data_IF_028117048671
#
_entry.id   IF_028117048671
#
_cell.length_a   1.000
_cell.length_b   1.000
_cell.length_c   1.000
_cell.angle_alpha   90.00
_cell.angle_beta   90.00
_cell.angle_gamma   90.00
#
_symmetry.space_group_name_H-M   'P 1'
#
loop_
_entity.id
_entity.type
_entity.pdbx_description
1 polymer ?
#
# COMPACT_ATOMS: atom_id res chain seq x y z
N UNK A 1 -4.10 -24.53 -15.85
CA UNK A 1 -5.40 -24.39 -14.93
C UNK A 1 -5.56 -23.73 -13.80
N UNK A 2 -4.27 -23.99 -12.84
CA UNK A 2 -3.83 -22.78 -11.78
C UNK A 2 -3.74 -21.85 -12.24
N UNK A 3 -2.61 -21.36 -13.24
CA UNK A 3 -2.07 -20.38 -13.74
C UNK A 3 -3.19 -19.29 -13.82
N UNK A 4 -4.38 -20.04 -14.71
CA UNK A 4 -5.35 -18.89 -15.26
C UNK A 4 -6.22 -18.79 -14.20
N UNK A 5 -6.52 -19.10 -13.34
CA UNK A 5 -6.95 -18.85 -12.01
C UNK A 5 -6.33 -17.99 -10.86
N UNK A 6 -5.11 -18.20 -10.64
CA UNK A 6 -4.25 -17.11 -10.05
C UNK A 6 -4.50 -15.45 -10.97
N UNK A 7 -4.22 -15.62 -12.01
CA UNK A 7 -3.93 -14.57 -12.87
C UNK A 7 -5.40 -13.71 -12.91
N UNK A 8 -6.77 -14.46 -13.06
CA UNK A 8 -7.90 -13.95 -13.23
C UNK A 8 -8.28 -13.14 -11.56
N UNK A 9 -7.90 -13.81 -10.21
CA UNK A 9 -8.41 -13.13 -9.13
C UNK A 9 -7.20 -11.86 -8.89
N UNK A 10 -5.87 -12.07 -9.84
CA UNK A 10 -5.01 -11.10 -9.60
C UNK A 10 -5.60 -9.79 -9.73
N UNK A 11 -5.84 -10.37 -11.47
CA UNK A 11 -6.85 -8.95 -12.02
C UNK A 11 -8.19 -8.62 -11.36
N UNK A 12 -8.94 -9.18 -11.19
CA UNK A 12 -10.11 -8.86 -10.25
C UNK A 12 -10.08 -8.05 -9.14
N UNK A 13 -8.86 -8.43 -8.40
CA UNK A 13 -8.54 -7.69 -7.36
C UNK A 13 -7.74 -6.30 -7.90
N UNK A 14 -7.25 -5.88 -8.55
CA UNK A 14 -6.38 -4.80 -8.90
C UNK A 14 -7.56 -4.29 -9.94
N UNK A 15 -8.44 -4.81 -10.27
CA UNK A 15 -9.67 -3.92 -10.58
C UNK A 15 -10.39 -3.42 -9.58
N UNK A 16 -10.53 -4.22 -8.59
CA UNK A 16 -11.31 -3.57 -7.38
C UNK A 16 -11.01 -2.53 -6.31
N UNK A 17 -9.22 -2.37 -6.27
CA UNK A 17 -8.39 -1.65 -5.90
C UNK A 17 -8.30 -0.64 -6.49
N UNK A 18 -8.45 -0.65 -7.88
CA UNK A 18 -8.60 0.96 -8.55
C UNK A 18 -9.86 1.31 -8.53
N UNK A 19 -11.10 0.91 -8.73
CA UNK A 19 -12.27 1.49 -8.39
C UNK A 19 -12.64 2.14 -7.16
N UNK A 20 -12.19 1.38 -6.22
CA UNK A 20 -12.21 1.54 -4.76
C UNK A 20 -11.11 3.14 -4.49
N UNK A 21 -10.06 3.13 -5.31
CA UNK A 21 -9.01 4.02 -5.08
C UNK A 21 -10.30 5.19 -6.01
N UNK A 22 -9.91 5.18 -6.77
CA UNK A 22 -10.81 5.93 -7.37
C UNK A 22 -12.06 6.70 -7.04
N UNK A 23 -13.39 6.01 -6.15
CA UNK A 23 -14.07 5.96 -5.35
C UNK A 23 -13.46 7.10 -4.09
N UNK A 24 -12.09 6.66 -3.73
CA UNK A 24 -11.89 7.43 -2.34
C UNK A 24 -11.43 8.76 -2.64
N UNK A 25 -10.53 8.92 -4.08
CA UNK A 25 -10.11 9.98 -4.19
C UNK A 25 -10.77 11.53 -4.88
N UNK A 26 -12.13 10.61 -5.32
CA UNK A 26 -13.58 11.80 -5.66
C UNK A 26 -13.88 11.97 -4.44
N UNK A 27 -14.74 11.41 -4.04
CA UNK A 27 -14.69 11.87 -2.44
C UNK A 27 -14.39 12.43 -1.28
N UNK A 28 -12.91 12.31 -1.56
CA UNK A 28 -11.70 13.01 -0.36
C UNK A 28 -12.30 14.36 -0.06
N UNK A 29 -12.47 15.28 -0.95
CA UNK A 29 -12.83 16.49 -0.93
C UNK A 29 -14.32 17.12 -0.32
N UNK A 30 -15.47 16.32 -0.54
CA UNK A 30 -16.71 16.85 0.28
C UNK A 30 -16.61 15.71 1.71
N UNK A 31 -15.32 14.93 1.73
CA UNK A 31 -15.87 14.03 2.93
C UNK A 31 -14.59 14.66 4.06
N UNK A 32 -14.01 15.83 3.75
CA UNK A 32 -13.30 16.29 4.62
C UNK A 32 -13.48 17.76 5.05
N UNK A 33 -15.04 17.89 4.72
CA UNK A 33 -15.93 18.79 4.88
C UNK A 33 -16.44 18.63 6.16
N UNK A 34 -16.87 17.28 5.58
CA UNK A 34 -18.27 16.65 6.31
C UNK A 34 -17.99 15.30 7.71
N UNK A 35 -17.23 15.07 7.36
CA UNK A 35 -16.78 14.19 8.76
C UNK A 35 -15.37 14.30 8.81
N UNK A 36 -14.73 15.11 8.83
CA UNK A 36 -13.56 16.18 9.43
C UNK A 36 -11.95 14.93 8.93
N UNK A 37 -11.20 15.26 8.98
CA UNK A 37 -9.56 14.52 8.29
C UNK A 37 -9.27 13.20 8.94
N UNK A 38 -9.86 12.83 10.12
CA UNK A 38 -9.78 11.19 11.01
C UNK A 38 -10.42 10.13 9.59
N UNK A 39 -11.97 10.21 9.55
CA UNK A 39 -12.26 9.30 8.96
C UNK A 39 -12.14 9.18 7.48
N UNK A 40 -11.84 10.49 7.21
CA UNK A 40 -10.86 10.97 6.03
C UNK A 40 -9.61 9.91 5.03
N UNK A 41 -9.25 9.74 6.05
CA UNK A 41 -7.91 9.09 6.59
C UNK A 41 -8.22 7.16 6.13
N UNK A 42 -9.20 6.88 7.47
CA UNK A 42 -9.95 5.41 6.97
C UNK A 42 -10.21 5.70 5.85
N UNK A 43 -10.75 5.95 5.11
CA UNK A 43 -11.85 5.80 3.67
C UNK A 43 -10.57 5.20 2.97
N UNK A 44 -8.97 5.18 2.87
CA UNK A 44 -7.98 4.64 2.00
C UNK A 44 -8.13 3.29 2.11
N UNK A 45 -8.95 2.81 3.38
CA UNK A 45 -8.56 0.78 3.97
C UNK A 45 -9.74 0.13 3.14
N UNK A 46 -10.51 1.07 2.50
CA UNK A 46 -11.54 0.25 1.28
C UNK A 46 -11.14 -0.09 0.13
N UNK A 47 -9.85 0.29 -0.39
CA UNK A 47 -9.13 0.15 -1.56
C UNK A 47 -8.45 -1.77 -1.03
N UNK A 48 -7.63 -1.97 0.01
CA UNK A 48 -7.51 -3.54 0.32
C UNK A 48 -8.59 -4.03 0.77
N UNK A 49 -9.50 -3.83 0.95
CA UNK A 49 -10.88 -4.54 1.27
C UNK A 49 -11.59 -4.77 0.30
N UNK A 50 -12.15 -4.00 -0.42
CA UNK A 50 -12.47 -4.25 -2.13
C UNK A 50 -11.72 -5.09 -2.43
N UNK A 51 -10.12 -5.35 -2.69
CA UNK A 51 -9.58 -5.86 -3.66
C UNK A 51 -9.82 -7.35 -2.55
N UNK A 52 -9.58 -7.52 -1.46
CA UNK A 52 -9.82 -8.97 -0.76
C UNK A 52 -11.14 -9.48 -1.05
N UNK A 53 -11.98 -8.49 -0.92
CA UNK A 53 -13.70 -9.12 -1.05
C UNK A 53 -13.51 -9.42 -2.88
N UNK A 54 -13.25 -9.25 -3.49
CA UNK A 54 -13.11 -9.30 -5.05
C UNK A 54 -12.23 -10.97 -4.81
N UNK A 55 -11.65 -11.29 -4.03
CA UNK A 55 -11.31 -12.70 -4.20
C UNK A 55 -12.21 -13.68 -4.11
N UNK A 56 -13.52 -13.33 -3.55
CA UNK A 56 -14.80 -13.75 -3.17
C UNK A 56 -15.43 -14.09 -4.46
N UNK A 57 -16.30 -15.67 -4.43
CA UNK A 57 -17.51 -15.39 -5.69
C UNK A 57 -18.40 -14.09 -5.41
N UNK A 58 -18.88 -13.34 -6.48
CA UNK A 58 -20.12 -12.43 -6.16
C UNK A 58 -21.59 -13.25 -6.03
N UNK A 59 -22.15 -12.86 -5.41
CA UNK A 59 -23.68 -13.51 -5.39
C UNK A 59 -24.54 -14.11 -6.67
N UNK A 60 -24.31 -12.90 -7.94
CA UNK A 60 -24.65 -13.84 -8.65
C UNK A 60 -23.31 -15.09 -9.46
N UNK A 61 -22.14 -14.91 -9.36
CA UNK A 61 -21.32 -16.25 -9.25
C UNK A 61 -21.26 -17.47 -8.85
N UNK A 62 -22.24 -17.20 -7.56
CA UNK A 62 -22.36 -18.14 -6.80
C UNK A 62 -23.79 -18.86 -6.69
N UNK A 63 -24.32 -18.03 -6.92
CA UNK A 63 -25.65 -18.72 -7.74
C UNK A 63 -25.72 -18.91 -9.32
N UNK A 64 -24.99 -18.66 -10.14
CA UNK A 64 -24.35 -19.23 -11.42
C UNK A 64 -23.90 -20.46 -11.21
N UNK A 65 -22.85 -20.58 -9.90
CA UNK A 65 -22.18 -21.86 -10.15
C UNK A 65 -23.34 -23.04 -9.00
N UNK A 66 -23.93 -22.58 -8.06
CA UNK A 66 -24.86 -23.50 -7.44
C UNK A 66 -25.96 -23.77 -8.83
N UNK A 67 -26.00 -23.26 -9.41
CA UNK A 67 -27.23 -23.51 -10.71
C UNK A 67 -26.67 -24.72 -12.12
N UNK A 68 -25.28 -24.41 -12.09
CA UNK A 68 -24.58 -24.77 -13.27
C UNK A 68 -24.60 -26.44 -12.63
N UNK A 69 -23.71 -26.52 -11.31
CA UNK A 69 -23.49 -27.50 -10.26
C UNK A 69 -25.15 -28.71 -10.02
N UNK A 70 -26.20 -28.31 -10.34
CA UNK A 70 -27.17 -28.75 -10.32
C UNK A 70 -27.67 -29.38 -12.08
N UNK A 71 -27.34 -28.78 -12.69
CA UNK A 71 -27.90 -28.50 -13.60
C UNK A 71 -26.62 -29.26 -15.42
N UNK A 72 -25.59 -28.72 -14.96
CA UNK A 72 -24.72 -29.15 -16.22
C UNK A 72 -23.22 -28.96 -15.33
N UNK A 73 -22.22 -30.09 -16.07
CA UNK A 73 -20.92 -30.23 -15.40
C UNK A 73 -20.38 -28.78 -16.03
N UNK A 74 -20.01 -27.87 -14.92
CA UNK A 74 -19.47 -26.66 -15.18
C UNK A 74 -17.95 -26.88 -16.09
N UNK A 75 -18.33 -26.25 -17.45
CA UNK A 75 -16.92 -25.80 -18.42
C UNK A 75 -15.79 -25.73 -17.62
N UNK A 76 -14.39 -25.91 -18.35
CA UNK A 76 -13.21 -25.30 -17.52
C UNK A 76 -13.50 -23.89 -17.56
N UNK A 77 -12.62 -23.33 -16.73
CA UNK A 77 -12.68 -21.94 -16.78
C UNK A 77 -11.81 -21.28 -17.34
N UNK A 78 -12.24 -20.10 -18.47
CA UNK A 78 -11.52 -19.60 -19.58
C UNK A 78 -10.36 -19.60 -19.47
N UNK A 79 -9.73 -20.07 -20.32
CA UNK A 79 -8.20 -19.77 -20.05
C UNK A 79 -7.56 -18.80 -20.64
N UNK A 80 -6.45 -18.21 -19.94
CA UNK A 80 -6.54 -16.91 -20.23
C UNK A 80 -4.64 -17.36 -20.92
N UNK A 81 -4.59 -16.77 -22.08
CA UNK A 81 -3.16 -16.78 -22.77
C UNK A 81 -1.94 -16.45 -22.35
N UNK A 82 -1.16 -16.91 -21.88
CA UNK A 82 0.20 -16.92 -21.50
C UNK A 82 0.22 -16.69 -19.35
N UNK A 83 -1.03 -17.50 -19.08
CA UNK A 83 -0.89 -17.25 -17.72
C UNK A 83 0.20 -17.29 -16.91
N UNK A 84 1.07 -18.21 -17.62
CA UNK A 84 2.40 -18.62 -16.73
C UNK A 84 3.50 -17.21 -16.71
N UNK A 85 3.17 -16.77 -18.04
CA UNK A 85 4.61 -16.18 -18.20
C UNK A 85 3.94 -14.31 -17.76
N UNK A 86 2.24 -14.18 -17.72
CA UNK A 86 2.10 -13.12 -16.64
C UNK A 86 2.16 -12.99 -15.23
N UNK A 87 1.95 -14.48 -14.91
CA UNK A 87 2.78 -13.96 -13.42
C UNK A 87 3.54 -13.96 -13.00
N UNK A 88 4.68 -14.79 -13.95
CA UNK A 88 5.94 -14.29 -13.99
C UNK A 88 6.84 -13.17 -14.00
N UNK A 89 6.13 -12.24 -15.14
CA UNK A 89 6.52 -11.02 -15.20
C UNK A 89 5.77 -10.14 -13.80
N UNK A 90 4.48 -10.69 -13.73
CA UNK A 90 4.18 -10.00 -12.25
C UNK A 90 5.12 -9.78 -11.16
N UNK A 91 5.29 -10.80 -11.09
CA UNK A 91 6.30 -11.63 -9.71
C UNK A 91 7.77 -10.40 -9.76
N UNK A 92 8.52 -11.18 -10.86
CA UNK A 92 9.65 -10.01 -11.33
C UNK A 92 9.64 -8.66 -11.30
N UNK A 93 8.50 -7.84 -11.27
CA UNK A 93 8.21 -6.65 -11.46
C UNK A 93 8.15 -6.01 -9.88
N UNK A 94 7.07 -6.98 -9.29
CA UNK A 94 6.74 -6.69 -7.74
C UNK A 94 8.55 -6.90 -7.25
N UNK A 95 9.15 -8.02 -7.29
CA UNK A 95 10.40 -8.29 -6.58
C UNK A 95 11.47 -7.21 -7.17
N UNK A 96 11.05 -6.81 -8.78
CA UNK A 96 11.98 -5.20 -8.71
C UNK A 96 11.81 -4.34 -7.47
N UNK A 97 10.59 -3.76 -7.83
CA UNK A 97 10.19 -2.31 -6.99
C UNK A 97 10.25 -2.65 -5.53
N UNK A 98 10.11 -4.14 -4.83
CA UNK A 98 10.46 -3.71 -3.55
C UNK A 98 12.15 -4.01 -3.45
N UNK A 99 12.75 -4.30 -4.15
CA UNK A 99 14.51 -4.41 -3.78
C UNK A 99 15.08 -2.85 -3.97
N UNK A 100 14.10 -2.73 -5.10
CA UNK A 100 14.48 -0.69 -5.68
C UNK A 100 14.20 0.28 -4.23
N UNK A 101 12.76 -0.23 -3.72
CA UNK A 101 12.38 0.54 -2.12
C UNK A 101 13.26 -0.24 -1.46
N UNK A 102 13.61 -1.18 -1.14
CA UNK A 102 14.46 -1.83 -0.18
C UNK A 102 16.07 -0.81 -0.21
N UNK A 103 16.62 -0.84 -1.67
CA UNK A 103 18.26 -0.22 -1.76
C UNK A 103 17.81 1.24 -1.15
N UNK A 104 16.53 1.74 -1.84
CA UNK A 104 16.50 3.08 -1.06
C UNK A 104 16.27 3.42 -0.05
N UNK A 105 15.52 2.99 0.88
CA UNK A 105 15.70 2.55 2.11
C UNK A 105 17.03 2.56 3.37
N UNK A 106 18.15 1.51 2.37
CA UNK A 106 19.34 1.14 2.85
C UNK A 106 20.42 2.43 2.62
N UNK A 107 20.00 3.20 1.33
CA UNK A 107 21.07 4.21 0.94
C UNK A 107 20.36 5.10 1.94
N UNK A 108 19.28 5.63 2.28
CA UNK A 108 18.67 6.99 2.99
C UNK A 108 19.39 6.37 4.33
N UNK A 109 19.39 5.28 5.02
CA UNK A 109 20.03 5.12 6.34
C UNK A 109 21.12 4.55 6.33
N UNK A 110 21.94 4.76 5.54
CA UNK A 110 23.43 5.21 5.21
C UNK A 110 23.47 6.54 5.64
N UNK A 111 23.16 7.61 5.19
CA UNK A 111 23.37 8.63 4.84
C UNK A 111 22.62 9.58 5.98
N UNK A 112 21.39 8.83 6.69
CA UNK A 112 21.10 9.35 7.95
C UNK A 112 22.29 8.91 8.96
N UNK A 113 22.62 7.82 9.07
CA UNK A 113 23.57 7.42 9.80
C UNK A 113 25.29 8.18 9.96
N UNK A 114 25.65 8.68 8.76
CA UNK A 114 26.38 9.51 8.32
C UNK A 114 25.88 11.37 8.95
N UNK A 115 24.68 11.53 9.59
CA UNK A 115 24.62 12.98 9.29
C UNK A 115 24.25 13.93 8.68
N UNK A 116 24.15 13.28 7.38
CA UNK A 116 23.98 14.17 5.68
C UNK A 116 22.46 14.43 5.28
N UNK A 117 21.83 14.24 6.72
CA UNK A 117 20.12 14.39 6.00
C UNK A 117 19.76 14.96 7.41
N UNK A 118 18.63 15.40 7.13
CA UNK A 118 18.35 15.92 8.54
C UNK A 118 17.18 15.53 9.81
N UNK A 119 16.98 15.57 10.46
CA UNK A 119 16.07 14.81 11.91
C UNK A 119 15.49 13.94 11.12
N UNK A 120 15.27 12.36 11.13
CA UNK A 120 14.86 11.40 10.36
C UNK A 120 14.32 10.36 11.32
N UNK A 121 13.29 10.53 11.41
CA UNK A 121 12.49 9.28 12.05
C UNK A 121 12.99 7.24 11.04
N UNK A 122 13.76 6.57 11.56
CA UNK A 122 14.08 5.22 10.82
C UNK A 122 13.67 4.18 11.71
N UNK A 123 12.72 3.58 10.85
CA UNK A 123 12.10 2.35 10.89
C UNK A 123 11.12 1.56 10.83
N UNK A 124 10.70 0.44 10.51
CA UNK A 124 9.51 0.03 11.18
C UNK A 124 8.68 -0.01 12.34
N UNK A 125 9.29 -0.47 13.05
CA UNK A 125 8.88 -1.35 14.08
C UNK A 125 9.71 -0.89 15.39
N UNK A 126 11.07 -0.01 15.10
CA UNK A 126 11.54 0.80 16.25
C UNK A 126 12.07 2.05 15.47
N UNK A 127 11.05 3.45 15.21
CA UNK A 127 11.61 4.22 14.84
C UNK A 127 12.61 4.64 16.10
N UNK A 128 13.97 5.23 15.78
CA UNK A 128 15.28 5.66 16.03
C UNK A 128 14.78 7.48 15.69
N UNK A 129 14.99 8.58 16.13
CA UNK A 129 15.43 9.44 15.69
C UNK A 129 16.98 9.41 15.62
N UNK A 130 17.36 9.73 14.15
CA UNK A 130 18.46 10.16 14.20
C UNK A 130 19.11 11.33 13.55
N UNK A 131 19.55 12.04 14.72
CA UNK A 131 20.05 13.80 14.52
C UNK A 131 21.09 13.84 13.94
N UNK A 132 21.28 14.99 13.42
CA UNK A 132 22.42 15.36 12.68
C UNK A 132 23.41 15.55 13.90
N UNK A 133 24.71 15.36 12.88
CA UNK A 133 26.05 15.54 13.64
C UNK A 133 26.65 16.87 14.28
N UNK A 134 25.73 18.05 14.10
CA UNK A 134 25.90 18.75 14.75
C UNK A 134 24.78 19.55 15.67
N UNK A 135 23.92 18.40 15.56
CA UNK A 135 22.42 18.70 16.10
C UNK A 135 22.69 19.43 18.39
N UNK A 136 23.65 19.15 19.09
CA UNK A 136 23.67 19.54 20.18
C UNK A 136 24.59 21.10 19.77
N UNK A 137 25.11 21.83 18.57
CA UNK A 137 25.43 22.83 18.68
C UNK A 137 24.00 23.83 17.88
N UNK A 138 23.67 23.01 17.41
CA UNK A 138 22.75 23.96 16.25
C UNK A 138 21.67 24.41 17.04
N UNK A 139 20.71 23.52 18.37
CA UNK A 139 19.43 23.79 18.45
C UNK A 139 20.01 23.80 20.20
N UNK A 140 19.50 24.93 20.46
CA UNK A 140 19.17 25.00 22.38
C UNK A 140 18.26 24.08 22.93
N UNK A 141 18.52 23.80 23.88
CA UNK A 141 18.02 22.83 25.04
C UNK A 141 16.51 22.72 25.09
N UNK A 142 15.74 24.06 24.88
CA UNK A 142 14.16 24.24 25.26
C UNK A 142 14.18 23.93 23.02
N UNK A 143 14.67 23.90 22.50
CA UNK A 143 14.20 23.72 20.88
C UNK A 143 14.26 22.10 20.59
N UNK A 144 15.57 21.16 21.39
CA UNK A 144 15.57 19.96 21.33
C UNK A 144 14.30 19.26 21.88
N UNK A 145 14.10 19.52 23.00
CA UNK A 145 12.60 18.79 24.08
C UNK A 145 11.63 19.29 23.11
N UNK A 146 11.53 20.45 22.27
CA UNK A 146 10.00 20.76 21.66
C UNK A 146 10.41 19.64 20.15
N UNK A 147 11.73 19.51 19.36
CA UNK A 147 11.80 18.68 18.46
C UNK A 147 11.45 17.48 19.04
N UNK A 148 11.81 16.61 20.33
CA UNK A 148 11.69 15.24 20.87
C UNK A 148 10.28 15.09 21.11
N UNK A 149 9.84 15.80 21.69
CA UNK A 149 8.29 16.03 21.80
C UNK A 149 7.76 15.47 20.17
N UNK A 150 7.88 16.18 19.29
CA UNK A 150 6.84 16.61 18.18
C UNK A 150 7.30 15.18 17.08
N UNK A 151 8.21 14.85 17.61
CA UNK A 151 9.13 13.12 17.05
C UNK A 151 8.65 12.61 17.63
N UNK A 152 8.54 12.29 18.83
CA UNK A 152 7.54 10.99 19.86
C UNK A 152 6.05 11.02 19.33
N UNK A 153 5.14 12.29 19.42
CA UNK A 153 4.03 12.25 18.38
C UNK A 153 3.64 11.83 17.21
N UNK A 154 5.18 11.91 16.27
CA UNK A 154 4.78 10.88 15.19
C UNK A 154 5.48 9.63 15.04
N UNK A 155 6.08 9.21 16.32
CA UNK A 155 6.49 7.60 16.21
C UNK A 155 4.71 6.81 16.83
N UNK A 156 4.16 7.51 18.06
CA UNK A 156 2.99 7.23 18.56
C UNK A 156 1.86 7.38 17.58
N UNK A 157 1.86 7.97 16.78
CA UNK A 157 1.02 7.98 15.29
C UNK A 157 1.28 6.40 14.19
N UNK A 158 1.66 5.24 14.91
CA UNK A 158 2.14 4.26 13.68
C UNK A 158 2.49 4.91 12.31
N UNK A 159 3.09 5.87 11.77
CA UNK A 159 3.20 6.02 10.81
C UNK A 159 3.87 4.94 9.67
N UNK A 160 4.74 4.42 10.24
CA UNK A 160 5.84 3.32 9.34
C UNK A 160 5.51 2.57 9.40
N UNK A 161 3.92 1.52 10.33
CA UNK A 161 3.46 0.11 10.10
C UNK A 161 2.39 1.03 8.84
N UNK A 162 1.95 2.21 8.70
CA UNK A 162 0.63 2.93 7.36
C UNK A 162 1.89 2.71 6.45
N UNK A 163 3.10 3.10 6.25
CA UNK A 163 3.96 3.32 5.27
C UNK A 163 4.16 2.19 4.70
N UNK A 164 4.76 1.06 5.78
CA UNK A 164 5.42 -0.26 5.02
C UNK A 164 3.86 -1.08 4.58
N UNK A 165 2.53 -0.87 4.94
CA UNK A 165 1.33 -1.58 4.19
C UNK A 165 1.18 -0.78 2.76
N UNK A 166 1.30 0.51 2.75
CA UNK A 166 1.21 1.36 1.20
C UNK A 166 2.12 0.86 0.23
N UNK A 167 3.44 0.92 1.02
CA UNK A 167 4.36 -0.01 0.49
C UNK A 167 3.79 -1.52 -0.13
N UNK A 168 4.06 -2.10 0.32
CA UNK A 168 3.17 -3.20 0.29
C UNK A 168 2.12 -3.72 -0.91
N UNK A 169 1.36 -2.39 -0.73
CA UNK A 169 0.49 -2.58 -1.85
C UNK A 169 0.89 -2.09 -2.85
N UNK A 170 1.57 -0.93 -3.52
CA UNK A 170 2.46 -0.47 -4.29
C UNK A 170 3.52 -1.22 -5.13
N UNK A 171 3.85 -2.62 -4.53
CA UNK A 171 4.39 -3.62 -5.08
C UNK A 171 3.45 -4.60 -5.72
N UNK A 172 2.35 -5.20 -4.93
CA UNK A 172 1.66 -5.86 -5.54
C UNK A 172 0.79 -5.56 -6.32
N UNK A 173 0.22 -3.93 -6.20
CA UNK A 173 0.16 -3.63 -7.59
C UNK A 173 1.01 -2.60 -8.51
N UNK A 174 2.47 -2.99 -8.51
CA UNK A 174 3.41 -2.19 -9.27
C UNK A 174 3.21 -1.51 -10.77
N UNK A 175 2.30 -2.46 -11.39
CA UNK A 175 2.09 -1.88 -12.73
C UNK A 175 0.73 -0.68 -12.60
N UNK A 176 -0.42 -0.64 -11.56
CA UNK A 176 -1.02 -0.24 -11.25
C UNK A 176 -0.95 0.88 -11.23
N UNK A 177 -1.33 2.45 -12.14
CA UNK A 177 -0.98 3.67 -11.34
C UNK A 177 -1.96 4.18 -10.71
N UNK A 178 -2.94 3.78 -10.48
CA UNK A 178 -4.04 4.62 -9.46
C UNK A 178 -3.47 3.72 -7.94
N UNK A 179 -2.92 2.59 -7.73
CA UNK A 179 -2.58 2.22 -6.43
C UNK A 179 -1.02 3.44 -5.97
N UNK A 180 -0.45 3.47 -7.21
CA UNK A 180 0.96 4.45 -6.47
C UNK A 180 0.10 6.24 -6.67
N UNK A 181 -0.82 6.95 -6.98
CA UNK A 181 -1.53 8.17 -7.35
C UNK A 181 -2.18 7.94 -5.81
N UNK A 182 -3.07 6.54 -5.22
CA UNK A 182 -2.95 6.74 -3.80
C UNK A 182 -2.05 6.50 -2.93
N UNK A 183 -1.23 5.72 -3.07
CA UNK A 183 0.03 6.04 -2.34
C UNK A 183 0.62 7.56 -1.65
N UNK A 184 0.44 8.17 -3.02
CA UNK A 184 1.29 10.08 -2.64
C UNK A 184 -0.13 10.40 -2.18
N UNK A 185 -1.49 10.13 -2.11
CA UNK A 185 -2.15 10.86 -1.61
C UNK A 185 -2.77 10.43 0.05
N UNK A 186 -2.39 9.16 0.19
CA UNK A 186 -2.57 8.96 1.88
C UNK A 186 -1.76 8.94 2.36
N UNK A 187 -0.39 9.74 1.99
CA UNK A 187 1.11 9.73 2.74
C UNK A 187 0.59 11.19 2.98
N UNK A 188 0.03 12.38 2.49
CA UNK A 188 -0.15 13.70 2.77
C UNK A 188 -1.37 13.92 4.02
#
# INVERSE_FOLDING_TARGET
>A
MTGDLLIHFLLRAQLAASLAIAVVLALRGPARGLIGAELTYRLWAVAPVAALVSLFPSLPEFLSDWAAWTLTPSGPPRAVPHAEALLGAWLAGGAALAALMAVSEARFRRRALKGLVGPAVMGVSWPRIVTPSDYLVRFTPAERELIDRHERVHIARRHPQANLFIAAMQVLGWFNPLVHIGAVCARR
#
